data_IF_128431885508
#
_entry.id   IF_128431885508
#
_cell.length_a   1.000
_cell.length_b   1.000
_cell.length_c   1.000
_cell.angle_alpha   90.00
_cell.angle_beta   90.00
_cell.angle_gamma   90.00
#
_symmetry.space_group_name_H-M   'P 1'
#
loop_
_entity.id
_entity.type
_entity.pdbx_description
1 polymer ?
#
# COMPACT_ATOMS: atom_id res chain seq x y z
N UNK A 1 13.28 -0.15 15.03
CA UNK A 1 12.41 0.19 14.46
C UNK A 1 13.36 0.94 13.09
N UNK A 2 13.00 0.39 12.23
CA UNK A 2 13.97 0.54 10.99
C UNK A 2 12.56 1.74 9.92
N UNK A 3 13.31 3.02 10.02
CA UNK A 3 12.83 3.94 8.81
C UNK A 3 13.59 4.32 7.88
N UNK A 4 13.32 5.13 6.95
CA UNK A 4 13.27 5.65 5.92
C UNK A 4 13.69 7.08 5.56
N UNK A 5 14.49 7.07 5.47
CA UNK A 5 15.16 8.84 5.38
C UNK A 5 15.12 9.38 3.87
N UNK A 6 14.30 10.02 3.48
CA UNK A 6 14.35 10.56 1.99
C UNK A 6 15.27 11.50 2.03
N UNK A 7 16.13 11.15 1.31
CA UNK A 7 17.32 12.08 0.56
C UNK A 7 17.16 13.17 -0.35
N UNK A 8 15.58 13.41 -0.97
CA UNK A 8 15.74 14.14 -1.62
C UNK A 8 14.25 14.85 -1.67
N UNK A 9 14.27 16.33 -0.26
CA UNK A 9 13.12 17.22 -0.30
C UNK A 9 14.03 18.21 -1.04
N UNK A 10 12.63 18.92 -2.27
CA UNK A 10 13.48 20.53 -2.93
C UNK A 10 12.44 21.20 -1.85
N UNK A 11 13.38 22.28 -1.80
CA UNK A 11 13.28 23.27 -1.12
C UNK A 11 11.77 24.65 -1.10
N UNK A 12 11.74 24.68 0.03
CA UNK A 12 10.73 25.54 0.28
C UNK A 12 10.37 26.98 -0.38
N UNK A 13 9.12 26.81 -1.48
CA UNK A 13 8.98 28.10 -1.79
C UNK A 13 7.80 29.19 -1.08
N UNK A 14 8.06 29.73 -0.83
CA UNK A 14 7.00 30.84 0.01
C UNK A 14 5.56 30.86 -0.67
N UNK A 15 4.46 31.50 0.68
CA UNK A 15 3.23 31.47 0.47
C UNK A 15 2.55 32.79 -0.74
N UNK A 16 1.49 32.85 -0.93
CA UNK A 16 0.29 34.00 -0.85
C UNK A 16 -0.97 33.71 -0.82
N UNK A 17 -1.54 34.19 0.52
CA UNK A 17 -3.38 33.60 0.58
C UNK A 17 -4.12 34.46 -0.50
N UNK A 18 -5.42 33.29 -0.44
CA UNK A 18 -6.63 34.57 -0.56
C UNK A 18 -7.65 33.99 0.08
N UNK A 19 -8.45 34.24 0.73
CA UNK A 19 -9.54 34.58 1.75
C UNK A 19 -11.19 33.96 1.08
N UNK A 20 -12.06 33.35 1.66
CA UNK A 20 -12.90 32.68 1.42
C UNK A 20 -14.35 34.21 1.22
N UNK A 21 -15.14 33.19 0.50
CA UNK A 21 -16.66 34.48 0.59
C UNK A 21 -17.80 32.82 0.82
N UNK A 22 -18.23 33.65 1.50
CA UNK A 22 -19.99 33.30 2.24
C UNK A 22 -21.11 32.42 1.33
N UNK A 23 -21.87 32.19 2.11
CA UNK A 23 -23.61 32.52 1.45
C UNK A 23 -23.88 31.16 1.17
N UNK A 24 -25.00 30.50 0.98
CA UNK A 24 -26.18 30.71 1.62
C UNK A 24 -27.18 28.83 2.19
N UNK A 25 -27.57 29.11 3.62
CA UNK A 25 -28.64 28.12 3.59
C UNK A 25 -30.19 28.41 2.83
N UNK A 26 -30.83 27.44 2.73
CA UNK A 26 -32.15 27.46 2.98
C UNK A 26 -32.73 26.55 4.15
N UNK A 27 -33.70 26.65 5.42
CA UNK A 27 -34.40 25.69 5.39
C UNK A 27 -35.88 25.52 4.81
N UNK A 28 -36.02 24.51 4.87
CA UNK A 28 -37.58 23.67 4.51
C UNK A 28 -38.21 23.35 5.64
N UNK A 29 -39.34 23.74 6.43
CA UNK A 29 -39.94 23.17 7.35
C UNK A 29 -41.89 22.09 6.75
N UNK A 30 -42.02 21.37 7.74
CA UNK A 30 -43.24 20.74 7.48
C UNK A 30 -43.20 19.37 6.74
N UNK A 31 -44.24 18.35 7.45
CA UNK A 31 -45.04 18.19 8.26
C UNK A 31 -45.96 16.52 8.36
N UNK A 32 -46.06 16.51 9.69
CA UNK A 32 -47.43 15.87 9.92
C UNK A 32 -47.44 15.10 11.11
N UNK A 33 -48.30 15.29 12.09
CA UNK A 33 -48.72 14.46 13.13
C UNK A 33 -49.84 13.41 13.03
N UNK A 34 -49.47 12.43 13.67
CA UNK A 34 -50.61 11.53 14.45
C UNK A 34 -50.81 10.33 14.50
N UNK A 35 -51.23 10.04 15.82
CA UNK A 35 -51.52 8.83 16.06
C UNK A 35 -51.19 7.47 16.52
N UNK A 36 -51.28 6.69 17.60
CA UNK A 36 -51.60 5.42 17.99
C UNK A 36 -50.64 5.03 19.34
N UNK A 37 -51.32 4.68 20.55
CA UNK A 37 -50.56 4.20 21.75
C UNK A 37 -50.95 2.74 21.35
N UNK A 38 -50.21 1.46 21.43
CA UNK A 38 -50.66 0.51 21.66
C UNK A 38 -49.48 -0.48 21.90
N UNK A 39 -49.33 -1.49 23.15
CA UNK A 39 -48.17 -1.86 23.27
C UNK A 39 -47.98 -3.41 22.37
N UNK A 40 -45.93 -3.67 22.02
CA UNK A 40 -45.50 -4.38 22.04
C UNK A 40 -45.11 -5.32 22.87
N UNK A 41 -44.76 -6.12 23.37
CA UNK A 41 -44.22 -7.65 24.21
C UNK A 41 -42.75 -7.49 24.15
N UNK A 42 -41.93 -7.58 25.37
CA UNK A 42 -40.38 -8.24 25.40
C UNK A 42 -40.43 -8.86 24.72
N UNK A 43 -39.80 -8.87 23.58
CA UNK A 43 -38.56 -10.16 23.62
C UNK A 43 -37.75 -9.98 21.96
N UNK A 44 -36.93 -8.87 22.08
CA UNK A 44 -35.80 -9.20 21.03
C UNK A 44 -34.43 -8.96 21.60
N UNK A 45 -33.40 -9.93 21.23
CA UNK A 45 -32.39 -10.15 21.01
C UNK A 45 -31.54 -9.24 20.55
N UNK A 46 -31.33 -8.17 21.06
CA UNK A 46 -30.33 -7.38 19.58
C UNK A 46 -29.39 -8.43 18.99
N UNK A 47 -29.27 -9.19 18.00
CA UNK A 47 -28.28 -9.80 17.54
C UNK A 47 -27.45 -8.79 16.80
N UNK A 48 -26.45 -8.43 17.62
CA UNK A 48 -25.44 -7.29 16.91
C UNK A 48 -25.16 -7.70 15.48
N UNK A 49 -25.79 -7.09 14.66
CA UNK A 49 -24.77 -7.14 13.10
C UNK A 49 -24.15 -6.01 12.97
N UNK A 50 -22.39 -6.84 12.79
CA UNK A 50 -21.82 -5.47 12.65
C UNK A 50 -22.23 -4.32 11.43
N UNK A 51 -22.42 -3.79 11.24
CA UNK A 51 -22.87 -3.02 10.05
C UNK A 51 -21.38 -2.38 8.81
N UNK A 52 -21.69 -3.11 7.99
CA UNK A 52 -20.34 -3.48 6.85
C UNK A 52 -19.70 -1.83 6.91
N UNK A 53 -20.75 -1.05 6.67
CA UNK A 53 -20.35 0.50 6.18
C UNK A 53 -19.25 0.97 7.08
N UNK A 54 -19.01 0.22 8.08
CA UNK A 54 -17.86 0.86 9.32
C UNK A 54 -16.44 0.40 8.75
N UNK A 55 -16.45 -0.87 8.72
CA UNK A 55 -15.03 -1.90 7.99
C UNK A 55 -14.82 -0.56 6.67
N UNK A 56 -15.86 -0.41 5.77
CA UNK A 56 -15.31 0.27 4.27
C UNK A 56 -14.99 1.71 4.73
N UNK A 57 -15.27 2.51 5.85
CA UNK A 57 -14.90 4.09 6.08
C UNK A 57 -13.53 3.70 6.30
N UNK A 58 -13.38 2.67 7.41
CA UNK A 58 -11.86 2.78 8.08
C UNK A 58 -10.87 2.13 6.69
N UNK A 59 -11.19 1.81 6.25
CA UNK A 59 -10.45 0.93 4.98
C UNK A 59 -9.97 2.01 4.02
N UNK A 60 -10.68 3.06 3.77
CA UNK A 60 -11.19 4.40 3.06
C UNK A 60 -10.38 4.98 3.77
N UNK A 61 -10.45 5.13 4.95
CA UNK A 61 -9.28 6.10 5.61
C UNK A 61 -8.19 6.25 5.80
N UNK A 62 -6.99 4.90 6.07
CA UNK A 62 -6.25 4.21 6.26
C UNK A 62 -5.33 4.38 4.84
N UNK A 63 -6.07 4.55 3.22
CA UNK A 63 -5.95 4.32 2.51
C UNK A 63 -5.27 5.87 2.05
N UNK A 64 -6.16 6.92 2.29
CA UNK A 64 -5.66 8.07 2.37
C UNK A 64 -5.00 8.48 3.30
N UNK A 65 -4.91 7.55 4.46
CA UNK A 65 -3.66 8.31 5.12
C UNK A 65 -1.91 8.40 4.64
N UNK A 66 -2.19 6.47 4.27
CA UNK A 66 -1.44 5.93 3.18
C UNK A 66 -0.46 7.01 2.16
N UNK A 67 -1.61 7.43 1.25
CA UNK A 67 -1.68 8.11 0.63
C UNK A 67 -0.85 9.69 0.99
N UNK A 68 -1.05 10.25 1.80
CA UNK A 68 -0.71 11.35 2.39
C UNK A 68 0.37 11.20 2.95
N UNK A 69 0.98 9.94 3.09
CA UNK A 69 2.68 9.88 4.17
C UNK A 69 3.48 9.65 2.86
N UNK A 70 3.04 8.91 1.76
CA UNK A 70 4.09 9.36 0.37
C UNK A 70 4.22 10.41 -0.43
N UNK A 71 2.80 11.13 -0.10
CA UNK A 71 2.76 12.15 -1.40
C UNK A 71 3.62 13.15 -1.46
N UNK A 72 4.54 13.51 -2.47
CA UNK A 72 5.40 14.26 -2.74
C UNK A 72 6.75 13.57 -3.03
N UNK A 73 6.79 12.44 -2.51
CA UNK A 73 8.35 11.95 -2.65
C UNK A 73 8.37 11.44 -3.84
N UNK A 74 9.69 11.93 -4.10
CA UNK A 74 10.39 11.22 -5.86
C UNK A 74 11.76 10.21 -5.27
N UNK A 75 11.60 8.92 -6.02
CA UNK A 75 11.09 8.99 -7.56
C UNK A 75 9.61 8.73 -7.53
N UNK A 76 8.27 9.02 -7.87
CA UNK A 76 6.75 8.78 -7.48
C UNK A 76 6.47 7.24 -7.33
N UNK A 77 7.09 6.35 -8.82
CA UNK A 77 6.39 5.20 -9.10
C UNK A 77 6.72 4.47 -7.87
N UNK A 78 8.39 4.42 -7.50
CA UNK A 78 8.46 3.96 -6.51
C UNK A 78 7.97 3.45 -5.41
N UNK A 79 7.50 5.15 -4.68
CA UNK A 79 6.75 5.27 -3.54
C UNK A 79 5.35 5.06 -3.33
N UNK A 80 5.14 4.88 -4.92
CA UNK A 80 3.31 3.96 -5.43
C UNK A 80 3.28 3.11 -4.90
N UNK A 81 4.31 2.03 -5.70
CA UNK A 81 4.37 0.87 -5.05
C UNK A 81 4.70 0.27 -3.50
N UNK A 82 5.40 0.93 -3.24
CA UNK A 82 5.83 0.77 -1.48
C UNK A 82 4.78 1.12 -0.61
N UNK A 83 4.19 2.30 -0.93
CA UNK A 83 2.49 2.41 -0.42
C UNK A 83 1.44 1.15 -0.81
N UNK A 84 1.65 0.69 -2.10
CA UNK A 84 0.92 0.04 -2.25
C UNK A 84 1.08 -1.76 -1.26
N UNK A 85 2.78 -2.13 -1.70
CA UNK A 85 2.63 -3.08 -0.06
C UNK A 85 2.75 -2.70 0.86
N UNK A 86 2.64 -1.73 1.79
CA UNK A 86 2.64 -1.47 3.13
C UNK A 86 0.80 -1.47 3.00
N UNK A 87 0.05 -1.43 2.29
CA UNK A 87 -1.47 -2.36 2.28
C UNK A 87 -1.71 -3.43 1.91
N UNK A 88 -1.02 -4.24 2.11
CA UNK A 88 -0.70 -5.47 1.98
C UNK A 88 -0.06 -6.07 2.60
N UNK A 89 -0.83 -7.32 3.81
CA UNK A 89 -0.21 -8.26 4.66
C UNK A 89 0.23 -8.90 3.67
N UNK A 90 1.84 -8.88 4.16
CA UNK A 90 2.66 -9.62 3.68
C UNK A 90 4.03 -10.57 4.75
N UNK A 91 3.27 -11.48 5.78
CA UNK A 91 4.28 -11.53 7.01
C UNK A 91 5.31 -13.13 6.31
N UNK A 92 6.39 -13.28 6.35
CA UNK A 92 6.64 -14.65 6.14
C UNK A 92 6.39 -15.66 6.72
N UNK A 93 6.29 -16.51 5.74
CA UNK A 93 5.29 -17.63 5.43
C UNK A 93 3.56 -17.68 4.94
N UNK A 94 3.58 -16.46 4.82
CA UNK A 94 1.86 -16.00 4.26
C UNK A 94 2.47 -14.77 3.21
N UNK A 95 3.40 -15.19 2.20
CA UNK A 95 3.17 -14.24 0.84
C UNK A 95 2.30 -14.78 -0.56
N UNK A 96 1.57 -15.40 0.24
CA UNK A 96 0.51 -15.58 -1.11
C UNK A 96 -0.69 -14.11 -1.40
N UNK A 97 -0.85 -13.54 -0.31
CA UNK A 97 -1.47 -11.83 -1.11
C UNK A 97 -0.51 -11.33 -2.05
N UNK A 98 0.73 -10.81 -1.39
CA UNK A 98 2.02 -10.23 -2.13
C UNK A 98 1.71 -10.99 -3.29
N UNK A 99 2.14 -12.37 -3.51
CA UNK A 99 2.46 -12.65 -4.47
C UNK A 99 1.42 -12.84 -5.82
N UNK A 100 0.28 -12.44 -5.37
CA UNK A 100 -1.01 -12.66 -6.22
C UNK A 100 -0.67 -11.13 -6.49
N UNK A 101 -0.61 -10.37 -5.90
CA UNK A 101 -0.27 -8.91 -6.69
C UNK A 101 0.76 -8.64 -7.40
N UNK A 102 1.61 -9.67 -7.43
CA UNK A 102 2.93 -9.52 -8.20
C UNK A 102 2.37 -9.92 -9.73
N UNK A 103 1.74 -11.48 -9.96
CA UNK A 103 1.14 -11.77 -10.34
C UNK A 103 0.11 -11.14 -11.49
N UNK A 104 -0.83 -10.55 -10.72
CA UNK A 104 -1.90 -9.64 -11.52
C UNK A 104 -1.06 -8.28 -12.00
N UNK A 105 0.15 -7.81 -11.39
CA UNK A 105 0.86 -6.57 -11.79
C UNK A 105 1.64 -7.45 -13.08
N UNK A 106 2.29 -7.99 -13.19
CA UNK A 106 2.76 -8.97 -14.64
C UNK A 106 1.78 -8.71 -15.71
N UNK A 107 0.38 -9.57 -15.32
CA UNK A 107 -0.65 -9.95 -16.54
C UNK A 107 -1.09 -8.70 -16.84
N UNK A 108 -1.28 -7.43 -16.12
CA UNK A 108 -1.80 -5.98 -16.16
C UNK A 108 -1.42 -5.25 -17.04
N UNK A 109 0.16 -5.94 -17.35
CA UNK A 109 0.85 -5.27 -18.28
C UNK A 109 1.68 -6.36 -19.14
N UNK A 110 0.93 -7.28 -19.49
CA UNK A 110 1.51 -8.64 -20.02
C UNK A 110 3.38 -8.56 -20.25
N UNK A 111 3.23 -8.92 -18.72
CA UNK A 111 4.89 -9.40 -18.54
C UNK A 111 5.08 -10.55 -18.41
N UNK A 112 5.87 -11.69 -18.91
CA UNK A 112 5.79 -12.74 -19.37
C UNK A 112 6.83 -12.79 -17.09
N UNK A 113 5.80 -13.96 -16.26
CA UNK A 113 6.55 -14.33 -15.41
C UNK A 113 6.59 -15.91 -14.84
N UNK A 114 7.10 -16.75 -14.16
CA UNK A 114 7.50 -17.46 -13.83
C UNK A 114 7.36 -18.13 -12.44
N UNK A 115 7.21 -18.90 -11.66
CA UNK A 115 7.03 -19.01 -10.10
C UNK A 115 7.57 -20.53 -10.05
N UNK A 116 8.46 -20.80 -9.21
CA UNK A 116 9.17 -22.10 -9.17
C UNK A 116 8.48 -23.03 -7.74
N UNK A 117 8.95 -23.88 -7.36
CA UNK A 117 7.98 -24.57 -6.68
C UNK A 117 7.92 -24.24 -5.01
N UNK A 118 9.30 -23.36 -5.08
CA UNK A 118 9.88 -22.61 -3.29
C UNK A 118 8.38 -21.87 -3.09
N UNK A 119 8.18 -21.11 -4.50
CA UNK A 119 7.46 -19.61 -4.79
C UNK A 119 7.64 -18.73 -4.96
N UNK A 120 9.32 -18.69 -5.05
CA UNK A 120 9.66 -17.52 -5.40
C UNK A 120 9.56 -17.03 -7.32
N UNK A 121 8.98 -15.82 -7.20
CA UNK A 121 8.59 -15.17 -8.60
C UNK A 121 9.69 -14.60 -9.52
N UNK A 122 10.08 -15.00 -10.31
CA UNK A 122 10.48 -13.91 -11.47
C UNK A 122 9.45 -13.08 -12.49
N UNK A 123 9.64 -11.90 -12.47
CA UNK A 123 8.73 -11.21 -13.63
C UNK A 123 9.55 -10.76 -14.59
N UNK A 124 9.74 -10.93 -15.68
CA UNK A 124 10.65 -10.51 -16.67
C UNK A 124 10.07 -9.14 -17.65
N UNK A 125 10.98 -7.97 -17.88
CA UNK A 125 10.83 -7.20 -19.23
C UNK A 125 11.71 -6.88 -20.28
N UNK A 126 11.57 -6.89 -21.08
CA UNK A 126 12.49 -6.74 -22.36
C UNK A 126 13.56 -5.26 -22.36
N UNK A 127 13.88 -5.16 -23.11
CA UNK A 127 14.88 -3.96 -23.00
C UNK A 127 14.30 -3.08 -23.65
N UNK A 128 14.27 -2.05 -23.77
CA UNK A 128 13.72 -0.73 -24.13
C UNK A 128 14.24 0.57 -24.32
N UNK A 129 13.96 1.56 -25.24
CA UNK A 129 14.54 2.67 -25.42
C UNK A 129 16.18 2.86 -26.14
N UNK A 130 16.20 1.99 -26.41
CA UNK A 130 18.11 1.11 -27.22
C UNK A 130 18.34 0.68 -25.94
N UNK A 131 17.87 -0.38 -25.54
CA UNK A 131 18.80 -1.64 -24.33
C UNK A 131 18.81 -2.52 -24.88
N UNK A 132 17.86 -2.67 -25.92
CA UNK A 132 17.37 -3.99 -26.35
C UNK A 132 18.56 -5.09 -26.14
N UNK A 133 19.83 -4.78 -26.83
CA UNK A 133 20.67 -5.83 -26.83
C UNK A 133 21.66 -5.74 -25.98
N UNK A 134 21.68 -5.18 -24.66
CA UNK A 134 22.59 -5.15 -23.23
C UNK A 134 22.49 -6.37 -22.61
N UNK A 135 23.64 -6.67 -21.89
CA UNK A 135 23.24 -8.01 -21.02
C UNK A 135 22.31 -7.72 -20.27
N UNK A 136 21.23 -8.57 -19.80
CA UNK A 136 20.11 -8.67 -18.84
C UNK A 136 20.54 -8.80 -17.73
N UNK A 137 19.83 -7.83 -16.43
CA UNK A 137 20.39 -7.20 -15.25
C UNK A 137 18.88 -8.29 -14.51
N UNK A 138 19.57 -8.51 -13.36
CA UNK A 138 18.82 -9.31 -12.19
C UNK A 138 18.51 -8.15 -11.20
N UNK A 139 17.17 -7.71 -11.00
CA UNK A 139 17.09 -7.10 -9.50
C UNK A 139 16.33 -8.24 -8.51
N UNK A 140 17.17 -8.24 -8.04
CA UNK A 140 16.18 -9.21 -6.59
C UNK A 140 15.99 -8.33 -5.47
N UNK A 141 14.50 -8.87 -4.57
CA UNK A 141 14.23 -8.70 -2.77
C UNK A 141 13.06 -9.64 -2.85
N UNK A 142 13.32 -9.67 -1.47
CA UNK A 142 12.62 -10.68 -1.02
C UNK A 142 11.38 -9.61 0.06
N UNK A 143 10.21 -10.49 -0.55
CA UNK A 143 8.89 -9.94 -0.57
C UNK A 143 8.07 -9.94 0.50
N UNK A 144 8.43 -11.05 1.81
CA UNK A 144 8.50 -11.04 3.22
C UNK A 144 8.57 -9.77 3.94
N UNK A 145 8.02 -9.46 5.06
CA UNK A 145 8.97 -8.95 6.24
C UNK A 145 8.60 -9.64 7.27
N UNK A 146 9.29 -9.10 8.49
CA UNK A 146 9.57 -9.15 10.08
C UNK A 146 7.85 -8.26 10.38
N UNK A 147 7.22 -8.93 11.53
CA UNK A 147 6.63 -8.59 12.03
C UNK A 147 6.52 -8.59 13.42
N UNK A 148 6.50 -6.72 13.65
CA UNK A 148 6.79 -6.98 14.98
C UNK A 148 6.14 -5.71 15.35
N UNK A 149 5.86 -5.56 16.80
CA UNK A 149 5.00 -4.38 17.16
C UNK A 149 5.08 -3.83 18.46
N UNK A 150 4.77 -2.69 18.92
CA UNK A 150 5.33 -1.91 20.21
C UNK A 150 4.45 -2.86 21.11
N UNK A 151 3.59 -3.25 22.29
CA UNK A 151 3.02 -4.04 23.59
C UNK A 151 1.62 -3.05 22.83
N UNK A 152 1.55 -2.16 23.47
CA UNK A 152 0.46 -1.26 23.21
C UNK A 152 -0.41 -1.24 21.90
N UNK A 153 0.07 -1.65 20.85
CA UNK A 153 -0.41 -1.57 19.61
C UNK A 153 -1.30 -2.78 19.30
N UNK A 154 -1.96 -2.51 18.82
CA UNK A 154 -3.30 -3.84 18.57
C UNK A 154 -3.32 -3.67 17.03
N UNK A 155 -2.67 -4.48 16.24
CA UNK A 155 -2.36 -4.94 15.08
C UNK A 155 -2.36 -5.95 14.47
N UNK A 156 -3.29 -6.80 13.83
CA UNK A 156 -2.74 -8.31 13.26
C UNK A 156 -1.80 -8.36 11.98
N UNK A 157 -1.01 -8.70 11.78
CA UNK A 157 -0.39 -8.45 10.32
C UNK A 157 -0.51 -9.55 9.93
N UNK A 158 -1.38 -10.44 9.66
CA UNK A 158 -1.98 -11.46 8.87
C UNK A 158 -3.61 -10.62 7.90
N UNK A 159 -3.84 -9.45 8.35
CA UNK A 159 -5.27 -9.05 7.90
C UNK A 159 -4.87 -7.58 8.13
N UNK A 160 -4.56 -6.92 8.59
CA UNK A 160 -4.23 -5.64 8.55
C UNK A 160 -3.13 -4.90 7.95
N UNK A 161 -3.52 -3.98 7.20
CA UNK A 161 -2.85 -2.72 6.53
C UNK A 161 -1.75 -2.14 7.46
N UNK A 162 -0.65 -1.67 7.17
CA UNK A 162 0.27 -0.77 8.03
C UNK A 162 -0.22 0.82 7.86
N UNK A 163 -0.19 1.59 9.23
CA UNK A 163 -0.41 2.42 8.85
C UNK A 163 0.71 3.46 9.07
N UNK A 164 1.23 4.05 7.61
CA UNK A 164 1.92 5.20 7.87
C UNK A 164 1.79 6.14 8.35
N UNK A 165 3.30 6.68 8.91
CA UNK A 165 3.66 8.34 9.23
C UNK A 165 4.96 8.66 8.41
N UNK A 166 4.69 10.14 8.28
CA UNK A 166 5.90 10.68 7.06
C UNK A 166 6.19 12.00 8.70
N UNK A 167 7.45 11.91 9.20
CA UNK A 167 7.74 12.84 10.38
C UNK A 167 9.24 13.42 9.49
N UNK A 168 8.98 14.62 8.62
CA UNK A 168 10.17 15.42 8.03
C UNK A 168 10.47 14.74 7.20
N UNK A 169 11.74 14.51 7.15
CA UNK A 169 12.45 13.91 6.23
C UNK A 169 11.97 11.54 6.11
N UNK A 170 11.45 11.35 7.54
CA UNK A 170 11.39 10.13 7.77
C UNK A 170 10.25 9.31 7.49
N UNK A 171 10.14 8.18 6.71
CA UNK A 171 8.77 7.34 6.71
C UNK A 171 8.92 6.46 7.79
N UNK A 172 7.63 6.15 8.35
CA UNK A 172 7.46 5.19 9.54
C UNK A 172 5.94 4.31 9.38
N UNK A 173 6.32 3.71 9.76
CA UNK A 173 4.86 2.64 10.17
C UNK A 173 4.74 3.02 12.02
N UNK A 174 3.04 3.49 12.18
CA UNK A 174 3.13 3.87 13.78
C UNK A 174 2.84 2.00 14.45
N UNK A 175 4.38 2.33 15.25
CA UNK A 175 3.80 1.05 16.36
C UNK A 175 4.51 -0.42 16.02
N UNK A 176 4.43 -0.15 14.45
CA UNK A 176 4.55 -1.62 14.11
C UNK A 176 6.48 -1.56 13.00
N UNK A 177 6.67 -2.83 12.63
CA UNK A 177 7.75 -2.78 11.54
C UNK A 177 7.20 -2.24 9.96
N UNK A 178 7.86 -1.31 9.55
CA UNK A 178 7.69 -0.46 7.86
C UNK A 178 7.83 -1.65 7.30
N UNK A 179 8.71 -2.96 7.00
CA UNK A 179 8.79 -3.44 5.79
C UNK A 179 9.32 -2.74 5.07
N UNK A 180 10.51 -1.90 5.39
CA UNK A 180 11.33 -1.28 4.50
C UNK A 180 12.41 -1.77 3.70
N UNK A 181 12.69 -2.96 4.61
CA UNK A 181 13.40 -3.83 3.94
C UNK A 181 12.51 -5.35 4.43
N UNK A 182 12.32 -5.75 2.23
CA UNK A 182 13.05 -5.72 1.57
C UNK A 182 11.88 -4.81 0.54
N UNK A 183 11.06 -4.13 0.76
CA UNK A 183 9.30 -3.59 0.54
C UNK A 183 10.37 -2.83 -0.37
N UNK A 184 11.56 -1.77 -0.34
CA UNK A 184 11.74 -0.69 -1.02
C UNK A 184 12.77 -1.02 -2.31
N UNK A 185 13.49 -2.72 -1.88
CA UNK A 185 13.89 -2.95 -3.53
C UNK A 185 12.87 -3.60 -4.18
N UNK A 186 12.02 -4.33 -3.70
CA UNK A 186 10.59 -4.22 -4.73
C UNK A 186 9.74 -3.47 -5.00
N UNK A 187 9.73 -2.38 -4.19
CA UNK A 187 9.12 -1.18 -5.02
C UNK A 187 9.74 -0.62 -6.00
N UNK A 188 11.04 -0.54 -5.99
CA UNK A 188 12.10 -0.01 -7.38
C UNK A 188 11.96 -1.48 -8.62
N UNK A 189 12.22 -2.52 -7.98
CA UNK A 189 12.22 -3.43 -9.29
C UNK A 189 10.73 -3.32 -10.08
N UNK A 190 9.80 -2.98 -8.79
CA UNK A 190 7.98 -2.39 -9.51
C UNK A 190 7.92 -1.64 -10.33
N UNK A 191 8.65 -0.57 -10.01
CA UNK A 191 9.21 0.76 -11.06
C UNK A 191 9.82 0.49 -11.65
N UNK A 192 11.14 -0.31 -12.22
CA UNK A 192 11.66 -0.80 -13.15
C UNK A 192 10.69 -1.04 -14.06
N UNK A 193 9.79 -2.33 -13.72
CA UNK A 193 9.07 -3.10 -14.48
C UNK A 193 7.69 -2.29 -15.12
N UNK A 194 7.50 -1.15 -14.87
CA UNK A 194 6.65 -0.73 -14.44
C UNK A 194 6.90 0.59 -15.44
N UNK A 195 8.27 1.10 -16.07
CA UNK A 195 8.66 2.02 -16.60
C UNK A 195 8.60 2.48 -17.99
N UNK A 196 8.13 3.85 -18.47
CA UNK A 196 7.35 3.71 -19.62
C UNK A 196 8.53 3.14 -20.69
N UNK A 197 7.46 2.56 -22.17
CA UNK A 197 8.60 2.28 -23.43
C UNK A 197 9.81 2.98 -23.78
N UNK A 198 9.92 4.26 -23.47
CA UNK A 198 10.92 4.77 -23.77
C UNK A 198 12.06 5.21 -22.98
N UNK A 199 12.12 4.44 -21.82
CA UNK A 199 13.34 4.53 -20.88
C UNK A 199 13.90 3.28 -21.04
N UNK A 200 15.26 4.25 -21.10
CA UNK A 200 16.11 3.31 -21.89
C UNK A 200 16.83 2.31 -20.72
N UNK A 201 16.25 1.17 -20.90
CA UNK A 201 16.54 -0.10 -20.17
C UNK A 201 17.01 -1.31 -20.60
N UNK A 202 18.38 -2.09 -19.52
CA UNK A 202 18.32 -3.20 -20.52
C UNK A 202 17.09 -4.19 -19.93
N UNK A 203 17.62 -5.75 -20.83
CA UNK A 203 16.07 -6.63 -20.03
C UNK A 203 16.62 -6.84 -18.79
N UNK A 204 15.50 -7.11 -18.39
CA UNK A 204 15.28 -6.78 -16.78
C UNK A 204 14.86 -8.33 -16.19
N UNK A 205 15.48 -9.24 -15.54
CA UNK A 205 14.40 -10.16 -14.48
C UNK A 205 14.32 -9.97 -13.11
N UNK A 206 13.41 -9.52 -12.41
CA UNK A 206 13.37 -9.07 -11.33
C UNK A 206 12.96 -10.26 -10.70
N UNK A 207 13.34 -10.90 -9.64
CA UNK A 207 13.49 -12.03 -8.75
C UNK A 207 13.22 -11.98 -7.47
N UNK A 208 11.53 -11.79 -6.95
CA UNK A 208 11.16 -11.36 -5.92
C UNK A 208 11.16 -13.09 -5.22
N UNK A 209 11.67 -12.92 -4.30
CA UNK A 209 12.26 -14.43 -3.27
C UNK A 209 10.74 -14.51 -1.85
N UNK A 210 10.76 -15.63 -1.50
CA UNK A 210 9.93 -16.06 -0.30
C UNK A 210 10.70 -15.93 0.65
N UNK A 211 10.52 -15.81 1.76
CA UNK A 211 10.84 -16.35 2.98
C UNK A 211 12.48 -15.94 3.45
N UNK A 212 12.82 -15.15 3.45
CA UNK A 212 14.22 -14.34 3.64
C UNK A 212 14.37 -14.68 5.14
N UNK A 213 12.92 -14.22 5.92
CA UNK A 213 13.38 -13.38 7.29
C UNK A 213 13.52 -14.63 8.08
N UNK A 214 12.97 -15.66 8.00
CA UNK A 214 12.76 -17.02 8.64
C UNK A 214 13.90 -18.22 8.29
N UNK A 215 14.62 -17.92 7.58
CA UNK A 215 15.29 -18.78 7.11
C UNK A 215 15.95 -18.99 5.69
N UNK A 216 15.40 -18.70 5.22
CA UNK A 216 15.86 -19.04 3.31
C UNK A 216 15.47 -20.42 2.83
N UNK A 217 14.50 -20.74 3.44
CA UNK A 217 13.31 -21.88 2.91
C UNK A 217 12.48 -22.23 1.86
#
# INVERSE_FOLDING_TARGET
MVALRSAFAKPASASRSARPLAHSRPLVTALLRGVGSAGISRSILTRYIPDDRTASVTTMTRKIEADAAVSGLQPALLWSFFRDLTQLPRPSKQEEKVLTYLKDFAAARQLAWKQDAVGNLVIKRPGSGGGEDAPAVIVQGHIDMVCEKEPSVQHDFASDPLSLLREGDWLKARGTTLGADNGIGVAAALALLASPPGAKLPPLECLFTVDEETGLT
#
